data_IF_347566220760
#
_entry.id   IF_347566220760
#
_cell.length_a   1.000
_cell.length_b   1.000
_cell.length_c   1.000
_cell.angle_alpha   90.00
_cell.angle_beta   90.00
_cell.angle_gamma   90.00
#
_symmetry.space_group_name_H-M   'P 1'
#
loop_
_entity.id
_entity.type
_entity.pdbx_description
1 polymer ?
#
# COMPACT_ATOMS: atom_id res chain seq x y z
N UNK A 1 -1.03 -7.01 -10.68
CA UNK A 1 0.27 -7.55 -9.90
C UNK A 1 0.08 -9.51 -10.19
N UNK A 2 -0.56 -9.60 -9.54
CA UNK A 2 -0.94 -11.09 -9.53
C UNK A 2 -1.34 -12.00 -10.92
N UNK A 3 -1.99 -11.30 -11.91
CA UNK A 3 -2.06 -11.56 -13.42
C UNK A 3 -0.97 -11.47 -13.88
N UNK A 4 0.38 -10.46 -13.80
CA UNK A 4 1.45 -10.04 -14.80
C UNK A 4 2.64 -11.03 -13.81
N UNK A 5 2.82 -11.52 -12.59
CA UNK A 5 3.53 -12.99 -11.96
C UNK A 5 3.11 -14.22 -12.73
N UNK A 6 1.88 -14.25 -12.84
CA UNK A 6 1.58 -15.63 -13.66
C UNK A 6 1.77 -15.50 -15.05
N UNK A 7 1.50 -15.12 -16.08
CA UNK A 7 1.75 -14.26 -17.50
C UNK A 7 3.44 -14.72 -17.40
N UNK A 8 4.48 -14.26 -16.77
CA UNK A 8 5.85 -14.83 -16.78
C UNK A 8 6.24 -16.05 -15.95
N UNK A 9 5.56 -16.22 -14.75
CA UNK A 9 5.75 -17.35 -14.38
C UNK A 9 5.05 -18.33 -15.54
N UNK A 10 4.14 -18.63 -15.63
CA UNK A 10 3.61 -20.12 -16.78
C UNK A 10 3.39 -20.06 -18.19
N UNK A 11 3.39 -18.70 -18.28
CA UNK A 11 3.62 -18.69 -19.84
C UNK A 11 4.51 -17.83 -20.53
N UNK A 12 5.93 -17.53 -19.61
CA UNK A 12 6.87 -16.77 -20.39
C UNK A 12 6.59 -15.64 -21.00
N UNK A 13 5.67 -15.33 -20.93
CA UNK A 13 5.12 -13.71 -21.49
C UNK A 13 5.41 -13.00 -20.83
N UNK A 14 6.29 -12.16 -21.20
CA UNK A 14 7.16 -10.94 -20.90
C UNK A 14 6.75 -9.30 -21.44
N UNK A 15 5.42 -9.30 -22.62
CA UNK A 15 5.25 -8.22 -22.90
C UNK A 15 3.77 -8.19 -21.88
N UNK A 16 2.88 -9.20 -21.93
CA UNK A 16 1.94 -9.33 -21.18
C UNK A 16 2.31 -8.96 -19.45
N UNK A 17 3.65 -9.13 -18.81
CA UNK A 17 3.97 -9.12 -17.61
C UNK A 17 4.26 -7.78 -17.69
N UNK A 18 4.74 -7.16 -18.38
CA UNK A 18 5.26 -5.83 -18.48
C UNK A 18 4.12 -5.05 -18.38
N UNK A 19 3.03 -4.94 -19.57
CA UNK A 19 1.34 -4.33 -19.33
C UNK A 19 1.11 -4.63 -17.84
N UNK A 20 0.76 -5.86 -17.42
CA UNK A 20 0.40 -5.55 -16.35
C UNK A 20 1.25 -5.21 -14.54
N UNK A 21 2.36 -5.20 -14.95
CA UNK A 21 3.36 -4.53 -13.96
C UNK A 21 2.82 -2.62 -14.16
N UNK A 22 2.73 -2.03 -15.54
CA UNK A 22 2.58 -1.05 -15.61
C UNK A 22 1.16 -0.55 -15.49
N UNK A 23 0.35 -1.24 -15.07
CA UNK A 23 -1.32 -1.03 -14.65
C UNK A 23 -0.90 -0.84 -13.21
N UNK A 24 -0.43 -1.77 -12.99
CA UNK A 24 -0.23 -2.21 -11.62
C UNK A 24 0.37 -0.93 -10.53
N UNK A 25 1.37 -0.15 -11.23
CA UNK A 25 2.13 1.18 -10.51
C UNK A 25 1.56 1.70 -11.00
N UNK A 26 0.85 1.90 -12.58
CA UNK A 26 -0.17 3.26 -12.00
C UNK A 26 -1.32 3.35 -10.79
N UNK A 27 -2.17 2.07 -11.10
CA UNK A 27 -3.10 2.24 -10.27
C UNK A 27 -2.38 2.41 -8.54
N UNK A 28 -1.36 1.77 -8.06
CA UNK A 28 -0.87 2.07 -6.93
C UNK A 28 -0.55 3.81 -6.56
N UNK A 29 0.41 4.36 -7.93
CA UNK A 29 -0.12 5.89 -7.79
C UNK A 29 -1.26 6.37 -7.92
N UNK A 30 -2.11 6.29 -8.44
CA UNK A 30 -3.44 6.71 -8.16
C UNK A 30 -3.92 6.57 -6.54
N UNK A 31 -3.89 5.07 -6.35
CA UNK A 31 -4.23 4.78 -4.88
C UNK A 31 -3.61 5.31 -3.63
N UNK A 32 -2.37 6.21 -4.04
CA UNK A 32 -1.37 6.73 -3.43
C UNK A 32 -1.86 8.72 -2.91
N UNK A 33 -2.43 9.06 -4.00
CA UNK A 33 -2.78 9.92 -4.12
C UNK A 33 -3.95 10.06 -3.70
N UNK A 34 -5.01 9.34 -3.82
CA UNK A 34 -6.15 9.90 -3.56
C UNK A 34 -5.78 9.30 -1.78
N UNK A 35 -5.20 8.66 -1.20
CA UNK A 35 -5.07 8.31 0.18
C UNK A 35 -4.03 9.84 0.44
N UNK A 36 -3.36 10.06 0.27
CA UNK A 36 -2.49 11.63 0.71
C UNK A 36 -3.19 12.78 0.37
N UNK A 37 -4.20 12.35 -0.56
CA UNK A 37 -5.19 14.05 -0.54
C UNK A 37 -6.15 13.66 0.51
N UNK A 38 -6.68 12.51 0.31
CA UNK A 38 -7.99 12.10 1.58
C UNK A 38 -7.41 12.70 2.63
N UNK A 39 -5.98 12.19 3.31
CA UNK A 39 -5.01 12.44 4.45
C UNK A 39 -5.09 14.27 5.06
N UNK A 40 -4.86 14.68 3.80
CA UNK A 40 -4.35 16.30 3.79
C UNK A 40 -6.21 17.19 3.55
N UNK A 41 -6.82 16.63 3.39
CA UNK A 41 -8.49 17.72 3.12
C UNK A 41 -8.97 16.82 3.93
N UNK A 42 -9.31 15.63 4.52
CA UNK A 42 -10.27 15.31 5.23
C UNK A 42 -9.84 14.92 6.80
N UNK A 43 -8.15 15.22 6.71
CA UNK A 43 -7.58 14.22 8.03
C UNK A 43 -7.53 12.70 8.49
N UNK A 44 -7.19 12.53 9.49
CA UNK A 44 -6.48 10.95 10.09
C UNK A 44 -7.99 10.65 11.05
N UNK A 45 -8.79 9.28 10.68
CA UNK A 45 -9.69 8.56 11.48
C UNK A 45 -9.23 7.86 12.95
N UNK A 46 -9.55 8.28 14.02
CA UNK A 46 -9.18 8.16 15.38
C UNK A 46 -10.11 6.36 15.71
N UNK A 47 -8.79 5.31 15.71
CA UNK A 47 -9.88 3.80 16.26
C UNK A 47 -10.56 4.22 17.36
N UNK A 48 -11.94 3.77 16.52
CA UNK A 48 -12.74 3.54 17.64
C UNK A 48 -13.45 2.48 18.69
N UNK A 49 -12.36 1.73 18.61
CA UNK A 49 -12.70 0.57 19.75
C UNK A 49 -12.14 0.94 20.99
N UNK A 50 -12.74 -0.09 21.62
CA UNK A 50 -12.32 -0.05 23.48
C UNK A 50 -10.85 0.22 23.69
N UNK A 51 -10.36 0.92 24.65
CA UNK A 51 -9.15 1.44 24.94
C UNK A 51 -8.44 0.22 25.23
N UNK A 52 -8.14 -1.10 25.33
CA UNK A 52 -7.76 -2.12 25.58
C UNK A 52 -7.26 -2.89 24.40
N UNK A 53 -7.56 -2.19 22.99
CA UNK A 53 -7.44 -2.67 21.73
C UNK A 53 -6.65 -1.60 21.14
N UNK A 54 -7.06 -0.52 21.54
CA UNK A 54 -6.23 0.68 20.91
C UNK A 54 -4.20 0.20 20.89
N UNK A 55 -3.63 -0.51 21.82
CA UNK A 55 -2.18 -0.69 21.91
C UNK A 55 -2.09 -1.87 20.84
N UNK A 56 -2.56 -2.62 20.41
CA UNK A 56 -2.95 -3.75 20.00
C UNK A 56 -3.07 -2.94 17.82
N UNK A 57 -4.37 -2.43 17.87
CA UNK A 57 -4.46 -2.16 16.60
C UNK A 57 -3.06 -0.79 16.45
N UNK A 58 -2.93 0.07 17.30
CA UNK A 58 -1.54 0.84 17.12
C UNK A 58 -0.41 -0.10 16.31
N UNK A 59 -0.02 -1.06 16.93
CA UNK A 59 0.90 -2.04 16.37
C UNK A 59 0.73 -2.48 15.19
N UNK A 60 -0.28 -3.04 15.11
CA UNK A 60 -0.83 -3.41 14.02
C UNK A 60 -1.03 -2.36 12.68
N UNK A 61 -1.05 -1.02 13.10
CA UNK A 61 -0.84 -0.27 12.22
C UNK A 61 0.16 0.11 11.32
N UNK A 62 1.15 0.29 12.62
CA UNK A 62 2.65 0.63 12.49
C UNK A 62 3.29 -0.61 11.46
N UNK A 63 2.81 -1.65 11.84
CA UNK A 63 3.59 -3.04 11.20
C UNK A 63 2.97 -2.94 9.90
N UNK A 64 1.97 -2.71 9.42
CA UNK A 64 1.02 -2.02 7.61
C UNK A 64 1.62 -1.21 7.48
N UNK A 65 2.40 -0.07 8.35
CA UNK A 65 2.97 1.62 7.56
C UNK A 65 4.45 0.98 7.23
N UNK A 66 4.63 -0.11 8.12
CA UNK A 66 6.30 -0.26 7.49
C UNK A 66 6.52 -0.86 6.28
N UNK A 67 5.33 -1.91 6.34
CA UNK A 67 5.37 -2.84 4.92
C UNK A 67 4.81 -1.63 3.90
N UNK A 68 3.72 -1.10 3.97
CA UNK A 68 3.96 -0.14 2.90
C UNK A 68 5.04 0.51 2.56
N UNK A 69 5.32 0.90 3.26
CA UNK A 69 6.98 1.88 2.88
C UNK A 69 7.97 0.64 2.41
N UNK A 70 8.03 0.03 2.85
CA UNK A 70 8.58 -1.09 2.43
C UNK A 70 8.87 -1.57 0.77
N UNK A 71 7.32 -1.71 0.92
CA UNK A 71 6.50 -1.88 -0.52
C UNK A 71 6.86 -0.94 -1.89
N UNK A 72 6.54 0.07 -1.08
CA UNK A 72 7.16 1.15 -1.64
C UNK A 72 8.20 1.59 -2.68
N UNK A 73 9.07 1.27 -1.50
CA UNK A 73 10.76 1.21 -1.90
C UNK A 73 11.09 0.17 -2.83
N UNK A 74 10.91 -1.37 -2.51
CA UNK A 74 11.22 -2.37 -3.27
C UNK A 74 9.91 -2.26 -4.52
N UNK A 75 8.87 -1.54 -4.57
CA UNK A 75 8.28 -1.18 -6.16
C UNK A 75 9.15 -0.19 -7.08
N UNK A 76 9.55 0.89 -6.60
CA UNK A 76 10.60 1.27 -7.35
C UNK A 76 11.63 0.92 -7.80
N UNK A 77 12.41 0.11 -6.93
CA UNK A 77 13.40 -1.11 -7.43
C UNK A 77 13.33 -1.75 -8.58
N UNK A 78 12.13 -2.23 -8.16
CA UNK A 78 11.49 -3.45 -9.21
C UNK A 78 11.28 -2.37 -10.84
N UNK A 79 10.58 -1.54 -11.03
CA UNK A 79 10.98 -0.66 -11.98
C UNK A 79 11.93 -0.13 -12.69
N UNK A 80 12.82 0.25 -11.39
CA UNK A 80 14.40 0.78 -12.08
C UNK A 80 15.06 -0.36 -12.98
N UNK A 81 15.60 -1.08 -12.29
CA UNK A 81 15.70 -2.47 -12.57
C UNK A 81 15.39 -2.92 -13.75
N UNK A 82 13.56 -3.19 -14.18
CA UNK A 82 13.01 -3.04 -15.10
C UNK A 82 13.13 -2.52 -16.59
N UNK A 83 13.17 -0.87 -16.24
CA UNK A 83 13.61 -0.17 -17.28
C UNK A 83 14.92 0.32 -17.71
N UNK A 84 16.34 -0.63 -16.85
CA UNK A 84 17.31 -0.69 -16.79
C UNK A 84 17.83 -1.73 -17.32
N UNK A 85 17.00 -2.81 -17.66
CA UNK A 85 17.09 -4.08 -18.28
C UNK A 85 18.08 -4.98 -17.42
N UNK A 86 18.24 -4.66 -15.82
CA UNK A 86 19.00 -5.13 -14.94
C UNK A 86 18.22 -6.50 -14.64
N UNK A 87 17.98 -7.66 -15.63
CA UNK A 87 17.16 -8.51 -15.39
C UNK A 87 17.49 -9.47 -14.04
N UNK A 88 19.23 -9.78 -14.29
CA UNK A 88 19.04 -10.30 -13.07
C UNK A 88 18.77 -10.31 -11.83
N UNK A 89 19.30 -8.73 -11.51
CA UNK A 89 18.63 -7.98 -10.28
C UNK A 89 17.56 -8.06 -9.86
N UNK A 90 16.21 -7.92 -10.84
CA UNK A 90 15.02 -7.77 -10.80
C UNK A 90 14.69 -9.27 -10.78
N UNK A 91 14.96 -10.26 -11.54
CA UNK A 91 14.28 -11.23 -11.02
C UNK A 91 14.92 -12.03 -9.14
N UNK A 92 16.23 -11.56 -8.73
CA UNK A 92 16.66 -11.91 -7.64
C UNK A 92 15.84 -11.20 -6.42
N UNK A 93 15.11 -10.02 -6.65
CA UNK A 93 13.90 -9.02 -6.08
C UNK A 93 12.81 -9.49 -5.93
N UNK A 94 12.68 -9.79 -7.21
CA UNK A 94 11.08 -9.56 -7.58
C UNK A 94 10.03 -10.83 -6.43
N UNK A 95 10.35 -11.33 -5.94
CA UNK A 95 9.97 -12.58 -5.16
C UNK A 95 9.84 -11.68 -4.05
N UNK A 96 10.50 -11.56 -2.95
CA UNK A 96 10.49 -10.67 -2.02
C UNK A 96 9.68 -9.06 -2.59
N UNK A 97 10.00 -8.50 -3.04
CA UNK A 97 8.96 -7.25 -3.74
C UNK A 97 6.93 -8.00 -3.77
N UNK A 98 7.15 -8.76 -4.05
CA UNK A 98 5.58 -9.24 -4.49
C UNK A 98 5.30 -10.03 -3.07
N UNK A 99 5.58 -10.55 -2.36
CA UNK A 99 5.28 -11.08 -0.38
C UNK A 99 5.36 -9.84 0.11
N UNK A 100 5.86 -8.70 -0.09
CA UNK A 100 5.52 -7.71 0.76
C UNK A 100 4.96 -7.01 -0.16
N UNK A 101 4.53 -6.52 -1.09
CA UNK A 101 3.42 -5.91 -2.00
C UNK A 101 1.83 -6.86 -1.71
N UNK A 102 1.66 -7.84 -1.46
CA UNK A 102 0.88 -8.59 -1.36
C UNK A 102 0.24 -8.71 0.61
N UNK A 103 1.35 -8.62 1.12
CA UNK A 103 1.36 -8.79 2.60
C UNK A 103 0.39 -6.97 3.09
N UNK A 104 1.27 -5.64 2.25
CA UNK A 104 0.56 -4.91 2.74
C UNK A 104 -1.02 -4.60 1.94
N UNK A 105 -1.72 -5.44 0.97
CA UNK A 105 -2.78 -4.86 0.36
C UNK A 105 -3.67 -5.59 1.37
N UNK A 106 -3.03 -6.96 1.58
CA UNK A 106 -3.76 -7.82 2.76
C UNK A 106 -4.63 -6.75 3.99
N UNK A 107 -2.90 -6.63 4.77
CA UNK A 107 -3.11 -5.84 5.63
C UNK A 107 -3.73 -4.38 5.67
N UNK A 108 -3.50 -3.69 4.77
CA UNK A 108 -4.15 -2.23 4.24
C UNK A 108 -5.98 -2.59 4.22
N UNK A 109 -6.48 -3.89 3.67
CA UNK A 109 -7.55 -4.12 3.65
C UNK A 109 -7.91 -4.28 5.38
N UNK A 110 -7.08 -5.07 6.03
CA UNK A 110 -7.46 -5.27 7.61
C UNK A 110 -7.59 -3.90 8.37
N UNK A 111 -6.50 -2.60 8.37
CA UNK A 111 -6.86 -1.76 8.65
C UNK A 111 -8.05 -0.97 8.34
N UNK A 112 -8.66 -1.09 6.84
CA UNK A 112 -9.65 -0.76 6.82
C UNK A 112 -10.85 -0.92 7.12
N UNK A 113 -11.00 -1.99 7.28
CA UNK A 113 -12.16 -2.97 8.18
C UNK A 113 -12.68 -2.60 9.42
N UNK A 114 -11.15 -2.72 10.30
CA UNK A 114 -11.05 -2.24 11.72
C UNK A 114 -11.51 -0.87 12.05
N UNK A 115 -11.11 -0.27 11.22
CA UNK A 115 -11.50 1.63 11.49
C UNK A 115 -12.59 1.81 10.93
N UNK A 116 -13.01 1.39 9.65
CA UNK A 116 -14.51 1.99 9.19
C UNK A 116 -15.49 1.14 9.62
N UNK A 117 -15.48 -0.46 9.81
CA UNK A 117 -16.25 -1.28 9.89
C UNK A 117 -17.02 -1.99 11.06
N UNK A 118 -15.70 -2.47 11.76
CA UNK A 118 -15.49 -2.94 12.92
C UNK A 118 -15.84 -2.01 14.08
N UNK A 119 -14.89 -0.35 13.93
CA UNK A 119 -15.02 0.26 14.82
C UNK A 119 -14.72 1.86 14.85
N UNK A 120 -15.65 1.93 14.13
CA UNK A 120 -15.62 3.24 13.45
C UNK A 120 -15.38 4.50 14.05
N UNK A 121 -14.76 5.67 14.11
CA UNK A 121 -14.04 6.26 15.02
C UNK A 121 -14.95 7.24 14.80
N UNK A 122 -15.23 8.35 16.08
CA UNK A 122 -15.75 9.79 15.68
C UNK A 122 -15.22 10.85 15.08
N UNK A 123 -16.01 12.04 15.02
CA UNK A 123 -15.33 13.12 14.15
C UNK A 123 -14.11 13.36 13.52
N UNK A 124 -14.17 12.63 11.97
CA UNK A 124 -12.55 13.50 11.56
C UNK A 124 -12.26 14.60 12.06
N UNK A 125 -11.41 15.32 12.43
CA UNK A 125 -11.06 16.94 12.40
C UNK A 125 -10.12 16.70 11.42
N UNK A 126 -10.24 17.43 10.00
CA UNK A 126 -9.60 17.74 9.34
C UNK A 126 -8.16 18.97 9.83
N UNK A 127 -6.87 18.61 9.74
CA UNK A 127 -5.41 19.32 9.45
C UNK A 127 -5.65 20.87 9.25
N UNK A 128 -6.63 21.44 8.41
CA UNK A 128 -6.81 22.59 8.12
C UNK A 128 -7.65 23.25 9.17
N UNK A 129 -8.66 22.64 9.55
CA UNK A 129 -9.45 23.41 10.42
C UNK A 129 -8.57 23.62 12.05
N UNK A 130 -7.91 22.68 12.36
CA UNK A 130 -6.76 22.35 13.31
C UNK A 130 -6.08 23.86 13.64
N UNK A 131 -5.60 23.95 12.22
CA UNK A 131 -4.85 25.16 12.16
C UNK A 131 -4.88 26.55 11.80
N UNK A 132 -6.35 26.74 11.24
CA UNK A 132 -6.95 28.16 10.68
C UNK A 132 -7.98 28.07 11.51
N UNK A 133 -8.33 27.52 12.42
CA UNK A 133 -9.26 28.25 13.44
C UNK A 133 -8.76 28.40 14.91
N UNK A 134 -7.70 29.01 14.90
CA UNK A 134 -7.12 29.77 16.21
C UNK A 134 -6.82 31.17 15.78
#
# INVERSE_FOLDING_TARGET
>A
MAAGIVRIKKHQDIDGHQKMMKYAAVSAIIFFIIYVSRTIFIGNTAFGGPDYLVPFYTVFLIFHIVLATSGAFLGGTQIYFGAKEKLSKHRKLAPWASVIWFGTAITGVMVYVLLYVLYPGGETTSLIRAILQN
#
